data_IF_475030347822
#
_entry.id   IF_475030347822
#
_cell.length_a   1.000
_cell.length_b   1.000
_cell.length_c   1.000
_cell.angle_alpha   90.00
_cell.angle_beta   90.00
_cell.angle_gamma   90.00
#
_symmetry.space_group_name_H-M   'P 1'
#
loop_
_entity.id
_entity.type
_entity.pdbx_description
1 polymer ?
#
# COMPACT_ATOMS: atom_id res chain seq x y z
N UNK A 1 75.00 -37.59 8.42
CA UNK A 1 74.77 -36.77 6.72
C UNK A 1 73.59 -37.44 6.40
N UNK A 2 72.17 -36.67 6.59
CA UNK A 2 71.23 -36.97 5.57
C UNK A 2 70.48 -38.20 5.72
N UNK A 3 69.59 -38.67 6.59
CA UNK A 3 68.62 -39.49 6.72
C UNK A 3 67.28 -38.31 7.17
N UNK A 4 66.65 -37.95 6.51
CA UNK A 4 65.55 -36.81 6.63
C UNK A 4 64.72 -35.96 5.36
N UNK A 5 64.81 -36.73 3.93
CA UNK A 5 64.17 -35.70 2.89
C UNK A 5 63.46 -36.80 2.28
N UNK A 6 62.31 -37.15 2.98
CA UNK A 6 61.42 -37.52 1.46
C UNK A 6 60.40 -39.00 1.97
N UNK A 7 59.29 -38.11 2.99
CA UNK A 7 58.77 -39.27 3.77
C UNK A 7 57.39 -38.28 3.29
N UNK A 8 56.64 -37.20 2.62
CA UNK A 8 55.98 -36.33 2.60
C UNK A 8 55.60 -35.77 0.66
N UNK A 9 55.46 -37.04 0.04
CA UNK A 9 54.35 -36.80 -1.27
C UNK A 9 53.84 -38.20 -1.91
N UNK A 10 53.82 -39.21 -0.69
CA UNK A 10 52.78 -40.63 -1.97
C UNK A 10 51.16 -40.38 -0.65
N UNK A 11 50.89 -39.52 -0.64
CA UNK A 11 48.84 -39.38 -0.33
C UNK A 11 48.95 -39.83 -1.41
N UNK A 12 48.38 -41.29 -1.54
CA UNK A 12 47.87 -42.28 -2.75
C UNK A 12 46.45 -41.24 -2.89
N UNK A 13 46.25 -40.85 -4.10
CA UNK A 13 44.90 -40.54 -4.87
C UNK A 13 43.91 -41.57 -5.17
N UNK A 14 43.69 -42.39 -4.04
CA UNK A 14 42.96 -43.71 -4.01
C UNK A 14 41.57 -43.70 -3.63
N UNK A 15 41.97 -43.01 -2.54
CA UNK A 15 40.46 -42.68 -1.76
C UNK A 15 39.56 -41.28 -1.93
N UNK A 16 39.84 -40.75 -2.94
CA UNK A 16 38.77 -39.52 -3.20
C UNK A 16 38.05 -39.43 -3.93
N UNK A 17 38.48 -40.65 -5.08
CA UNK A 17 38.09 -40.70 -6.22
C UNK A 17 36.80 -41.75 -6.20
N UNK A 18 36.01 -42.27 -5.25
CA UNK A 18 34.79 -43.10 -4.81
C UNK A 18 33.95 -42.79 -4.99
N UNK A 19 33.81 -40.97 -3.77
CA UNK A 19 32.50 -40.52 -3.31
C UNK A 19 32.45 -38.96 -3.53
N UNK A 20 32.92 -38.87 -4.91
CA UNK A 20 32.84 -37.42 -6.01
C UNK A 20 32.05 -37.86 -6.84
N UNK A 21 31.40 -39.05 -7.10
CA UNK A 21 30.81 -39.40 -8.73
C UNK A 21 29.00 -39.93 -8.53
N UNK A 22 29.10 -40.11 -6.84
CA UNK A 22 27.60 -40.18 -6.80
C UNK A 22 27.00 -38.98 -5.45
N UNK A 23 27.51 -37.97 -5.70
CA UNK A 23 27.01 -37.36 -4.36
C UNK A 23 26.93 -35.63 -5.58
N UNK A 24 27.09 -35.57 -6.55
CA UNK A 24 27.62 -34.72 -8.24
C UNK A 24 26.01 -34.94 -8.92
N UNK A 25 25.01 -35.69 -8.59
CA UNK A 25 23.86 -35.97 -9.39
C UNK A 25 22.64 -36.33 -8.67
N UNK A 26 22.32 -35.76 -7.30
CA UNK A 26 21.49 -35.73 -6.84
C UNK A 26 20.49 -34.36 -6.87
N UNK A 27 21.13 -33.35 -7.27
CA UNK A 27 20.73 -31.75 -7.30
C UNK A 27 21.69 -30.59 -8.24
N UNK A 28 20.53 -31.31 -9.42
CA UNK A 28 20.61 -29.91 -10.64
C UNK A 28 19.32 -30.96 -11.78
N UNK A 29 18.51 -30.27 -12.20
CA UNK A 29 17.37 -28.98 -11.44
C UNK A 29 15.95 -29.43 -11.66
N UNK A 30 15.07 -29.13 -10.68
CA UNK A 30 14.36 -28.87 -10.72
C UNK A 30 13.81 -27.62 -11.03
N UNK A 31 14.39 -26.74 -12.30
CA UNK A 31 13.94 -25.59 -12.61
C UNK A 31 14.51 -25.59 -13.94
N UNK A 32 14.14 -26.42 -14.60
CA UNK A 32 13.74 -25.55 -16.08
C UNK A 32 12.68 -25.23 -16.45
N UNK A 33 12.43 -24.01 -17.19
CA UNK A 33 11.14 -23.48 -17.41
C UNK A 33 10.79 -24.40 -18.32
N UNK A 34 9.57 -25.18 -18.34
CA UNK A 34 9.18 -25.74 -19.70
C UNK A 34 9.33 -24.93 -21.02
N UNK A 35 9.78 -25.51 -21.90
CA UNK A 35 10.01 -24.47 -23.38
C UNK A 35 8.47 -23.85 -24.20
N UNK A 36 7.18 -24.61 -23.09
CA UNK A 36 6.09 -24.02 -23.44
C UNK A 36 5.74 -22.59 -22.83
N UNK A 37 6.55 -22.93 -21.69
CA UNK A 37 6.21 -22.06 -20.70
C UNK A 37 6.69 -20.39 -20.73
N UNK A 38 8.05 -20.76 -21.44
CA UNK A 38 9.06 -19.59 -22.58
C UNK A 38 8.38 -19.07 -23.32
N UNK A 39 7.84 -19.86 -23.89
CA UNK A 39 7.17 -19.60 -25.24
C UNK A 39 5.84 -18.76 -25.37
N UNK A 40 4.76 -19.40 -24.30
CA UNK A 40 3.46 -18.57 -23.56
C UNK A 40 3.77 -17.70 -23.07
N UNK A 41 4.84 -17.42 -22.24
CA UNK A 41 5.27 -16.11 -21.49
C UNK A 41 5.86 -14.99 -22.56
N UNK A 42 6.20 -15.70 -23.85
CA UNK A 42 6.95 -14.56 -25.33
C UNK A 42 5.62 -14.21 -25.51
N UNK A 43 4.88 -15.04 -26.02
CA UNK A 43 3.43 -14.88 -26.45
C UNK A 43 2.50 -13.71 -26.01
N UNK A 44 2.48 -14.00 -24.61
CA UNK A 44 1.71 -13.09 -23.85
C UNK A 44 2.53 -11.59 -23.44
N UNK A 45 3.70 -11.32 -23.46
CA UNK A 45 4.46 -10.30 -23.85
C UNK A 45 4.38 -9.62 -25.50
N UNK A 46 4.38 -10.03 -26.25
CA UNK A 46 3.67 -9.82 -27.88
C UNK A 46 2.30 -9.30 -27.44
N UNK A 47 1.67 -9.83 -26.93
CA UNK A 47 0.19 -9.91 -27.24
C UNK A 47 -0.14 -8.22 -26.04
N UNK A 48 0.63 -8.36 -25.03
CA UNK A 48 1.27 -7.09 -24.43
C UNK A 48 1.17 -5.39 -25.18
N UNK A 49 2.17 -5.88 -25.69
CA UNK A 49 2.57 -4.60 -26.67
C UNK A 49 1.73 -4.77 -27.61
N UNK A 50 1.13 -5.50 -28.49
CA UNK A 50 -0.17 -5.42 -29.51
C UNK A 50 -0.99 -4.22 -28.92
N UNK A 51 -2.02 -4.95 -27.83
CA UNK A 51 -3.02 -4.27 -27.20
C UNK A 51 -2.59 -2.79 -26.42
N UNK A 52 -1.32 -2.81 -25.94
CA UNK A 52 -1.10 -1.30 -26.15
C UNK A 52 -0.97 -0.27 -26.87
N UNK A 53 -0.67 -0.70 -28.37
CA UNK A 53 -0.31 0.14 -29.59
C UNK A 53 -1.80 0.56 -29.58
N UNK A 54 -2.42 -0.80 -29.81
CA UNK A 54 -4.12 -0.33 -29.87
C UNK A 54 -4.76 0.41 -28.99
N UNK A 55 -4.51 0.35 -27.96
CA UNK A 55 -5.47 1.26 -26.90
C UNK A 55 -4.63 2.41 -26.74
N UNK A 56 -3.56 3.05 -27.20
CA UNK A 56 -3.10 4.12 -26.88
C UNK A 56 -2.88 5.23 -27.91
N UNK A 57 -3.15 4.31 -29.64
CA UNK A 57 -3.76 5.18 -30.62
C UNK A 57 -4.91 5.52 -30.78
N UNK A 58 -5.86 5.28 -29.69
CA UNK A 58 -7.32 5.44 -29.49
C UNK A 58 -7.12 6.48 -28.18
N UNK A 59 -6.63 6.10 -27.86
CA UNK A 59 -6.62 7.22 -26.22
C UNK A 59 -5.92 8.80 -26.83
N UNK A 60 -4.78 8.65 -27.19
CA UNK A 60 -4.02 9.84 -27.30
C UNK A 60 -4.84 10.23 -28.23
N UNK A 61 -5.85 10.83 -28.87
CA UNK A 61 -6.94 11.55 -29.73
C UNK A 61 -8.53 11.67 -29.14
N UNK A 62 -9.15 10.77 -27.82
CA UNK A 62 -10.22 10.71 -27.27
C UNK A 62 -9.57 11.10 -25.80
N UNK A 63 -9.12 10.31 -24.98
CA UNK A 63 -9.15 10.56 -23.14
C UNK A 63 -8.05 11.46 -23.11
N UNK A 64 -6.72 11.43 -24.21
CA UNK A 64 -5.23 11.59 -23.62
C UNK A 64 -5.43 12.95 -24.19
N UNK A 65 -6.38 13.38 -25.22
CA UNK A 65 -6.02 14.85 -25.89
C UNK A 65 -5.72 15.81 -25.75
N UNK A 66 -6.34 16.19 -23.77
CA UNK A 66 -6.28 17.28 -23.26
C UNK A 66 -4.61 17.17 -22.52
N UNK A 67 -4.35 15.98 -22.53
CA UNK A 67 -2.95 16.28 -21.47
C UNK A 67 -1.84 15.17 -21.88
N UNK A 68 -1.80 15.68 -23.55
CA UNK A 68 -0.50 15.75 -24.53
C UNK A 68 -0.26 16.88 -25.19
N UNK A 69 0.74 17.11 -25.29
CA UNK A 69 1.30 18.09 -26.37
C UNK A 69 1.09 17.90 -27.75
N UNK A 70 0.84 18.46 -28.89
CA UNK A 70 0.35 18.16 -30.04
C UNK A 70 1.93 17.66 -30.27
N UNK A 71 2.86 18.75 -30.43
CA UNK A 71 4.13 18.18 -30.99
C UNK A 71 4.96 16.84 -30.34
N UNK A 72 4.47 16.56 -29.45
CA UNK A 72 4.81 15.50 -28.24
C UNK A 72 3.86 14.29 -28.76
N UNK A 73 2.92 14.41 -28.85
CA UNK A 73 1.49 13.69 -29.59
C UNK A 73 1.97 12.53 -30.81
N UNK A 74 2.08 13.84 -31.44
CA UNK A 74 2.87 13.55 -32.85
C UNK A 74 3.76 12.32 -32.71
N UNK A 75 4.69 12.90 -32.13
CA UNK A 75 6.12 12.33 -32.16
C UNK A 75 5.67 10.72 -31.74
N UNK A 76 4.60 10.75 -30.67
CA UNK A 76 4.31 8.98 -30.03
C UNK A 76 3.62 8.56 -30.88
N UNK A 77 2.53 8.93 -31.63
CA UNK A 77 2.19 7.97 -32.52
C UNK A 77 2.72 7.71 -33.49
N UNK A 78 3.94 8.39 -34.19
CA UNK A 78 5.38 7.64 -35.17
C UNK A 78 5.75 6.27 -34.71
N UNK A 79 6.30 6.60 -32.99
CA UNK A 79 6.85 5.93 -32.37
C UNK A 79 5.63 4.47 -32.27
N UNK A 80 4.85 4.28 -32.39
CA UNK A 80 3.50 3.56 -31.92
C UNK A 80 3.17 2.80 -32.96
N UNK A 81 3.60 3.65 -34.58
CA UNK A 81 3.47 3.04 -35.65
C UNK A 81 4.41 2.30 -35.86
N UNK A 82 5.67 2.57 -35.57
CA UNK A 82 6.64 2.04 -36.04
C UNK A 82 7.25 0.82 -35.00
N UNK A 83 6.35 0.85 -34.14
CA UNK A 83 6.31 -0.56 -33.32
C UNK A 83 5.61 -1.48 -33.54
N UNK A 84 4.59 -1.21 -34.30
CA UNK A 84 3.67 -1.66 -34.92
C UNK A 84 4.07 -3.19 -35.93
N UNK A 85 4.75 -1.85 -36.78
CA UNK A 85 6.00 -2.57 -37.91
C UNK A 85 6.87 -3.29 -37.83
N UNK A 86 7.52 -2.77 -36.07
CA UNK A 86 8.56 -3.57 -35.94
C UNK A 86 7.86 -5.28 -35.48
N UNK A 87 7.08 -5.02 -35.06
CA UNK A 87 6.07 -6.43 -34.49
C UNK A 87 5.27 -7.10 -35.05
N UNK A 88 5.43 -6.95 -36.25
CA UNK A 88 5.25 -7.88 -37.47
C UNK A 88 6.06 -7.96 -38.68
N UNK A 89 7.18 -7.61 -38.54
CA UNK A 89 8.90 -7.45 -39.05
C UNK A 89 9.95 -8.11 -38.28
N UNK A 90 10.78 -7.54 -38.42
CA UNK A 90 11.74 -7.68 -37.04
C UNK A 90 11.61 -8.45 -35.73
N UNK A 91 10.38 -7.92 -35.27
CA UNK A 91 9.65 -8.51 -33.96
C UNK A 91 9.20 -9.74 -34.35
N UNK A 92 9.09 -10.17 -34.93
CA UNK A 92 7.96 -11.15 -35.12
C UNK A 92 8.37 -12.67 -34.28
N UNK A 93 9.86 -12.67 -34.07
CA UNK A 93 10.16 -14.15 -33.32
C UNK A 93 11.74 -13.80 -32.51
N UNK A 94 11.42 -12.61 -31.50
CA UNK A 94 12.55 -12.45 -30.86
C UNK A 94 12.60 -13.04 -29.29
N UNK A 95 13.18 -12.73 -28.03
CA UNK A 95 13.34 -13.14 -27.26
C UNK A 95 12.26 -12.27 -26.42
N UNK A 96 11.78 -12.76 -25.21
CA UNK A 96 10.60 -12.10 -24.32
C UNK A 96 11.50 -10.82 -23.89
N UNK A 97 12.67 -10.35 -23.88
CA UNK A 97 13.52 -9.45 -23.35
C UNK A 97 13.07 -8.44 -23.96
N UNK A 98 13.17 -8.67 -25.43
CA UNK A 98 13.24 -7.38 -26.54
C UNK A 98 11.39 -6.77 -26.42
N UNK A 99 10.20 -7.65 -26.32
CA UNK A 99 9.09 -6.75 -26.31
C UNK A 99 9.18 -6.02 -24.88
N UNK A 100 9.48 -6.41 -23.99
CA UNK A 100 9.48 -5.59 -22.52
C UNK A 100 10.03 -4.58 -22.32
N UNK A 101 11.41 -4.66 -23.80
CA UNK A 101 11.98 -3.18 -23.87
C UNK A 101 11.26 -2.18 -24.87
N UNK A 102 10.66 -2.99 -25.57
CA UNK A 102 9.79 -2.23 -27.03
C UNK A 102 8.78 -1.57 -25.93
N UNK A 103 8.15 -2.24 -24.84
CA UNK A 103 6.95 -1.92 -24.07
C UNK A 103 7.55 -0.61 -23.16
N UNK A 104 8.70 -0.91 -22.33
CA UNK A 104 9.26 0.22 -21.83
C UNK A 104 9.41 1.30 -22.61
N UNK A 105 9.57 1.29 -23.56
CA UNK A 105 10.00 2.27 -24.55
C UNK A 105 8.92 3.15 -24.57
N UNK A 106 7.77 3.02 -24.78
CA UNK A 106 6.34 3.14 -25.70
C UNK A 106 6.04 3.48 -24.24
N UNK A 107 6.03 2.72 -23.43
CA UNK A 107 5.61 3.71 -21.24
C UNK A 107 6.35 4.30 -21.56
N UNK A 108 7.27 4.58 -21.40
CA UNK A 108 8.23 6.39 -20.90
C UNK A 108 7.89 7.17 -21.76
N UNK A 109 6.72 7.73 -22.50
CA UNK A 109 5.91 8.80 -23.12
C UNK A 109 4.43 8.28 -22.48
N UNK A 110 4.06 7.58 -22.65
CA UNK A 110 2.41 6.84 -22.70
C UNK A 110 2.34 6.58 -21.25
N UNK A 111 2.99 6.22 -20.15
CA UNK A 111 2.31 6.86 -18.83
C UNK A 111 2.86 7.73 -18.27
N UNK A 112 3.33 8.98 -18.30
CA UNK A 112 3.08 10.58 -17.83
C UNK A 112 1.80 10.75 -18.21
N UNK A 113 1.63 10.41 -19.62
CA UNK A 113 0.10 10.93 -19.86
C UNK A 113 -0.98 10.49 -19.40
N UNK A 114 -0.84 9.13 -19.71
CA UNK A 114 -2.28 8.57 -18.16
C UNK A 114 -2.23 8.89 -16.94
N UNK A 115 -1.13 8.92 -16.72
CA UNK A 115 -0.92 9.32 -14.79
C UNK A 115 -1.56 11.17 -15.20
N UNK A 116 -1.18 12.05 -15.97
CA UNK A 116 -1.79 13.28 -15.68
C UNK A 116 -3.45 13.20 -16.32
N UNK A 117 -3.66 12.49 -16.97
CA UNK A 117 -5.51 12.49 -16.72
C UNK A 117 -6.07 11.77 -16.16
N UNK A 118 -5.23 10.76 -15.13
CA UNK A 118 -5.92 9.46 -13.84
C UNK A 118 -6.01 10.71 -12.75
N UNK A 119 -4.76 11.65 -12.57
CA UNK A 119 -4.77 12.37 -11.40
C UNK A 119 -5.74 13.53 -11.85
N UNK A 120 -5.95 13.66 -13.19
CA UNK A 120 -7.14 15.18 -13.39
C UNK A 120 -8.72 14.76 -13.12
N UNK A 121 -8.94 13.15 -13.04
CA UNK A 121 -10.24 12.80 -12.95
C UNK A 121 -10.30 12.40 -11.50
N UNK A 122 -9.60 12.02 -10.70
CA UNK A 122 -9.40 11.89 -9.68
C UNK A 122 -9.41 13.21 -8.55
N UNK A 123 -8.91 14.10 -9.12
CA UNK A 123 -8.09 15.33 -8.13
C UNK A 123 -9.52 15.70 -7.66
N UNK A 124 -10.46 15.77 -8.63
CA UNK A 124 -12.24 15.82 -7.93
C UNK A 124 -12.35 15.46 -6.70
N UNK A 125 -12.53 14.63 -6.68
CA UNK A 125 -12.62 13.44 -5.15
C UNK A 125 -12.04 13.61 -4.08
N UNK A 126 -10.80 13.69 -4.59
CA UNK A 126 -9.41 13.89 -3.55
C UNK A 126 -9.87 15.11 -2.74
N UNK A 127 -10.07 16.32 -3.88
CA UNK A 127 -10.34 17.68 -3.00
C UNK A 127 -11.36 17.26 -2.22
N UNK A 128 -12.62 16.65 -2.38
CA UNK A 128 -13.78 16.78 -1.25
C UNK A 128 -13.66 16.04 -0.24
N UNK A 129 -12.77 14.36 -0.58
CA UNK A 129 -12.37 14.27 0.50
C UNK A 129 -11.39 14.82 1.86
N UNK A 130 -10.59 15.66 1.15
CA UNK A 130 -9.58 16.56 1.77
C UNK A 130 -10.67 17.55 2.50
N UNK A 131 -11.29 18.19 1.98
CA UNK A 131 -12.91 18.91 2.47
C UNK A 131 -13.11 18.99 3.46
N UNK A 132 -13.72 17.07 3.17
CA UNK A 132 -14.94 16.77 4.46
C UNK A 132 -14.23 16.45 5.47
N UNK A 133 -12.86 16.37 5.27
CA UNK A 133 -12.09 16.09 6.44
C UNK A 133 -11.41 17.38 7.39
N UNK A 134 -11.22 17.95 6.51
CA UNK A 134 -10.91 19.48 7.15
C UNK A 134 -12.64 19.97 7.68
N UNK A 135 -13.20 20.05 7.39
CA UNK A 135 -14.95 20.28 7.72
C UNK A 135 -15.12 19.48 8.99
N UNK A 136 -14.74 18.14 9.27
CA UNK A 136 -15.28 17.52 10.45
C UNK A 136 -14.14 17.82 11.76
N UNK A 137 -12.37 17.98 11.11
CA UNK A 137 -11.99 18.16 12.51
C UNK A 137 -12.08 19.36 12.80
N UNK A 138 -12.69 21.02 11.92
CA UNK A 138 -13.49 22.25 12.30
C UNK A 138 -14.99 22.21 13.13
N UNK A 139 -15.73 20.94 12.96
CA UNK A 139 -16.52 20.85 13.50
C UNK A 139 -16.30 20.56 15.16
N UNK A 140 -15.53 19.20 14.64
CA UNK A 140 -15.06 18.37 16.32
C UNK A 140 -14.92 19.65 16.50
N UNK A 141 -13.15 20.49 16.36
CA UNK A 141 -12.33 21.34 17.31
C UNK A 141 -13.44 22.33 17.81
N UNK A 142 -14.76 23.03 17.32
CA UNK A 142 -15.21 23.59 17.74
C UNK A 142 -17.02 23.56 18.83
N UNK A 143 -16.90 21.94 18.46
CA UNK A 143 -18.03 21.51 19.39
C UNK A 143 -17.79 21.88 20.82
N UNK A 144 -19.11 22.23 21.59
CA UNK A 144 -18.72 22.21 22.90
C UNK A 144 -19.25 20.59 24.12
N UNK A 145 -18.71 19.62 23.42
CA UNK A 145 -19.15 18.36 23.92
C UNK A 145 -18.76 18.27 24.87
N UNK A 146 -19.35 17.65 26.05
CA UNK A 146 -18.75 17.32 27.47
C UNK A 146 -17.51 16.05 26.69
N UNK A 147 -17.16 15.64 25.63
CA UNK A 147 -16.21 14.87 25.39
C UNK A 147 -14.59 15.39 25.05
N UNK A 148 -15.23 17.34 24.84
CA UNK A 148 -13.90 17.78 24.61
C UNK A 148 -13.75 18.94 25.47
N UNK A 149 -14.43 18.86 27.10
CA UNK A 149 -14.34 19.97 27.90
C UNK A 149 -13.07 19.82 28.55
N UNK A 150 -12.16 18.96 28.57
CA UNK A 150 -11.28 18.51 29.34
C UNK A 150 -9.68 18.95 28.18
N UNK A 151 -10.16 19.06 27.48
CA UNK A 151 -8.86 19.46 25.75
C UNK A 151 -8.80 20.76 26.27
N UNK A 152 -7.24 20.81 26.67
CA UNK A 152 -7.09 22.14 26.55
C UNK A 152 -7.34 23.40 25.38
N UNK A 153 -7.64 24.09 25.59
CA UNK A 153 -7.92 25.35 24.57
C UNK A 153 -6.75 25.36 23.41
N UNK A 154 -5.82 25.16 23.88
CA UNK A 154 -4.12 25.55 23.13
C UNK A 154 -4.24 24.55 22.20
N UNK A 155 -4.54 23.27 22.70
CA UNK A 155 -4.65 22.26 22.01
C UNK A 155 -5.56 22.08 20.58
N UNK A 156 -6.91 23.09 21.05
CA UNK A 156 -7.57 23.36 19.84
C UNK A 156 -7.83 24.38 19.07
N UNK A 157 -6.74 24.59 19.41
CA UNK A 157 -6.11 26.04 18.54
C UNK A 157 -4.73 26.26 17.75
N UNK A 158 -4.34 24.35 18.25
CA UNK A 158 -3.28 23.92 17.09
C UNK A 158 -4.34 23.05 15.94
N UNK A 159 -5.22 22.25 16.44
CA UNK A 159 -6.05 21.57 15.20
C UNK A 159 -6.62 22.66 14.87
N UNK A 160 -7.10 23.57 14.77
CA UNK A 160 -7.75 24.55 13.74
C UNK A 160 -6.50 25.11 12.73
N UNK A 161 -5.49 25.82 13.48
CA UNK A 161 -4.08 26.20 12.34
C UNK A 161 -3.80 25.71 12.19
N UNK A 162 -3.84 24.08 12.18
CA UNK A 162 -3.40 22.79 10.74
C UNK A 162 -4.80 22.61 9.70
N UNK A 163 -5.82 22.66 10.56
CA UNK A 163 -6.47 22.62 9.21
C UNK A 163 -7.01 23.85 8.36
N UNK A 164 -6.45 25.17 8.85
CA UNK A 164 -6.43 26.68 8.18
C UNK A 164 -4.60 26.82 7.06
N UNK A 165 -3.99 26.18 7.15
CA UNK A 165 -2.63 25.44 6.40
C UNK A 165 -2.95 24.87 5.64
N UNK A 166 -3.96 23.35 5.59
CA UNK A 166 -4.21 22.71 4.88
C UNK A 166 -5.23 23.12 3.91
N UNK A 167 -6.04 24.37 4.43
CA UNK A 167 -7.18 24.64 3.38
C UNK A 167 -6.25 25.67 2.55
N UNK A 168 -5.62 26.42 3.37
CA UNK A 168 -4.77 27.85 2.25
C UNK A 168 -3.61 26.84 0.78
N UNK A 169 -3.19 25.40 1.56
CA UNK A 169 -2.23 24.75 0.94
C UNK A 169 -3.39 24.04 -0.68
N UNK A 170 -4.53 23.83 0.04
CA UNK A 170 -5.05 23.13 -1.17
C UNK A 170 -5.96 24.49 -2.17
N UNK A 171 -5.66 25.41 -1.42
CA UNK A 171 -6.41 26.77 -2.51
C UNK A 171 -5.53 26.96 -3.31
N UNK A 172 -4.05 27.41 -2.89
CA UNK A 172 -3.32 27.71 -3.29
C UNK A 172 -2.37 26.61 -4.22
N UNK A 173 -2.99 25.74 -4.29
CA UNK A 173 -2.44 24.28 -5.18
C UNK A 173 -3.32 24.09 -6.11
N UNK A 174 -4.54 24.36 -6.13
CA UNK A 174 -5.54 24.26 -7.20
C UNK A 174 -5.53 25.26 -8.03
N UNK A 175 -5.14 26.64 -7.95
CA UNK A 175 -4.95 28.17 -8.36
C UNK A 175 -3.96 27.93 -9.14
N UNK A 176 -2.80 27.21 -8.73
CA UNK A 176 -1.57 26.78 -9.40
C UNK A 176 -1.91 25.71 -10.83
N UNK A 177 -2.91 24.76 -10.15
CA UNK A 177 -3.21 24.19 -10.99
C UNK A 177 -4.16 24.31 -12.69
N UNK A 178 -5.49 25.51 -12.38
CA UNK A 178 -5.70 26.01 -13.56
C UNK A 178 -5.04 26.91 -13.98
N UNK A 179 -3.73 27.47 -13.76
CA UNK A 179 -3.07 28.76 -14.30
C UNK A 179 -2.14 27.68 -14.93
N UNK A 180 -1.82 26.52 -14.78
CA UNK A 180 -1.07 25.76 -15.67
C UNK A 180 -1.81 25.11 -17.14
N UNK A 181 -0.51 24.56 -17.78
CA UNK A 181 -1.37 23.91 -18.95
C UNK A 181 -1.65 22.44 -18.08
N UNK A 182 -2.78 21.84 -19.03
CA UNK A 182 -2.98 20.32 -18.28
C UNK A 182 -2.15 19.80 -18.86
N UNK A 183 -1.01 19.66 -19.60
CA UNK A 183 -0.63 18.59 -20.32
C UNK A 183 1.11 18.64 -19.46
N UNK A 184 0.83 19.64 -18.82
CA UNK A 184 2.53 20.08 -17.29
C UNK A 184 2.09 19.06 -16.29
N UNK A 185 3.08 18.23 -15.46
CA UNK A 185 3.04 18.00 -14.30
C UNK A 185 2.12 18.79 -13.33
N UNK A 186 1.27 17.77 -12.71
CA UNK A 186 0.12 18.48 -11.74
C UNK A 186 1.10 19.44 -10.43
N UNK A 187 0.55 20.07 -9.85
CA UNK A 187 1.40 20.97 -8.86
C UNK A 187 0.90 20.60 -7.35
N UNK A 188 0.10 19.79 -7.39
CA UNK A 188 -0.36 19.08 -6.49
C UNK A 188 -0.74 17.74 -7.25
N UNK A 189 -0.62 16.41 -6.15
CA UNK A 189 -0.83 15.23 -6.68
C UNK A 189 -2.25 15.05 -5.74
N UNK A 190 -3.19 13.59 -6.13
CA UNK A 190 -3.65 13.49 -5.06
C UNK A 190 -3.14 12.03 -3.80
N UNK A 191 -1.90 11.68 -4.50
CA UNK A 191 -1.65 11.42 -3.24
C UNK A 191 -1.02 12.21 -1.77
N UNK A 192 -0.33 13.45 -2.24
CA UNK A 192 0.11 14.16 -1.47
C UNK A 192 -1.00 14.89 -0.68
N UNK A 193 -2.53 15.20 -1.33
CA UNK A 193 -3.36 15.18 -0.16
C UNK A 193 -4.42 14.21 0.43
N UNK A 194 -4.06 13.18 0.21
CA UNK A 194 -4.05 11.63 1.27
C UNK A 194 -3.24 11.58 1.93
N UNK A 195 -1.99 11.97 2.17
CA UNK A 195 -0.45 12.05 3.18
C UNK A 195 -1.35 13.57 3.90
N UNK A 196 -1.76 14.38 3.32
CA UNK A 196 -2.02 15.67 4.64
C UNK A 196 -3.40 15.29 5.14
N UNK A 197 -4.29 14.58 4.28
CA UNK A 197 -5.60 13.95 5.35
C UNK A 197 -4.68 12.75 6.68
N UNK A 198 -4.01 12.33 6.29
CA UNK A 198 -3.08 11.30 7.15
C UNK A 198 -2.11 12.25 8.46
N UNK A 199 -1.48 13.36 7.77
CA UNK A 199 -0.94 14.22 9.18
C UNK A 199 -2.00 14.67 9.86
N UNK A 200 -3.04 15.19 9.15
CA UNK A 200 -4.02 16.03 10.29
C UNK A 200 -4.53 14.75 10.92
N UNK A 201 -4.68 13.42 10.94
CA UNK A 201 -5.51 12.65 11.32
C UNK A 201 -4.33 12.06 12.32
N UNK A 202 -2.94 12.22 12.27
CA UNK A 202 -2.11 11.73 13.21
C UNK A 202 -2.24 12.65 14.45
N UNK A 203 -1.82 14.59 13.98
CA UNK A 203 -2.15 15.38 14.72
C UNK A 203 -3.46 15.43 15.57
N UNK A 204 -4.49 15.01 15.10
CA UNK A 204 -5.61 15.63 15.55
C UNK A 204 -6.29 14.37 16.46
N UNK A 205 -6.10 13.28 16.06
CA UNK A 205 -6.21 12.34 16.92
C UNK A 205 -6.49 11.87 18.59
N UNK A 206 -4.79 11.93 18.83
CA UNK A 206 -4.29 11.98 20.16
C UNK A 206 -4.77 13.18 20.76
N UNK A 207 -5.94 14.29 20.49
CA UNK A 207 -5.94 15.37 20.95
C UNK A 207 -7.26 15.11 21.32
N UNK A 208 -7.93 14.68 20.28
CA UNK A 208 -9.34 14.82 20.30
C UNK A 208 -9.91 13.22 21.50
N UNK A 209 -9.37 11.75 21.49
CA UNK A 209 -9.53 11.10 21.50
C UNK A 209 -8.72 10.50 23.15
N UNK A 210 -8.30 11.91 23.66
CA UNK A 210 -7.69 12.02 25.07
C UNK A 210 -8.78 11.62 25.94
N UNK A 211 -8.58 10.46 26.83
CA UNK A 211 -9.47 10.03 27.48
C UNK A 211 -10.00 10.74 28.65
N UNK A 212 -11.10 11.15 29.60
CA UNK A 212 -11.72 11.57 30.44
C UNK A 212 -10.81 11.46 31.85
N UNK A 213 -10.08 12.13 32.45
CA UNK A 213 -9.39 11.62 33.91
C UNK A 213 -10.25 11.20 34.47
N UNK A 214 -10.05 10.45 35.01
CA UNK A 214 -11.08 9.49 35.98
C UNK A 214 -11.26 10.30 36.99
N UNK A 215 -12.21 10.45 37.56
CA UNK A 215 -12.39 11.07 38.73
C UNK A 215 -11.40 10.01 40.03
N UNK A 216 -11.06 11.20 40.79
CA UNK A 216 -9.85 11.23 42.03
C UNK A 216 -11.00 10.31 42.87
N UNK A 217 -11.52 9.63 43.57
CA UNK A 217 -12.01 9.00 45.00
C UNK A 217 -11.45 10.10 45.91
N UNK A 218 -12.71 10.86 46.34
CA UNK A 218 -12.71 11.97 47.30
C UNK A 218 -12.49 11.15 48.67
N UNK A 219 -11.27 11.03 48.91
CA UNK A 219 -11.24 10.32 50.60
C UNK A 219 -12.24 11.11 51.31
N UNK A 220 -13.38 10.31 51.98
CA UNK A 220 -14.50 10.73 52.78
C UNK A 220 -13.36 10.10 54.17
N UNK A 221 -13.05 11.55 55.20
CA UNK A 221 -12.47 11.20 56.44
C UNK A 221 -13.93 10.55 57.10
N UNK A 222 -13.33 9.21 57.91
CA UNK A 222 -13.87 9.07 59.17
C UNK A 222 -14.98 9.62 59.77
N UNK A 223 -16.31 8.64 59.90
CA UNK A 223 -17.07 8.72 61.63
C UNK A 223 -17.15 7.41 61.94
N UNK A 224 -16.64 7.19 62.83
CA UNK A 224 -16.51 6.15 63.68
C UNK A 224 -18.23 5.07 64.03
N UNK A 225 -17.69 3.53 64.33
CA UNK A 225 -18.60 2.92 64.51
C UNK A 225 -18.23 2.30 66.01
N UNK A 226 -18.49 1.92 67.04
CA UNK A 226 -18.25 0.66 67.67
C UNK A 226 -18.28 -0.57 67.82
N UNK A 227 -17.81 -1.75 67.77
CA UNK A 227 -17.18 -2.92 67.60
C UNK A 227 -18.53 -3.77 68.21
N UNK A 228 -18.78 -4.92 67.88
CA UNK A 228 -18.79 -6.57 68.60
C UNK A 228 -18.93 -7.51 67.37
N UNK A 229 -17.83 -7.81 67.59
CA UNK A 229 -17.54 -9.52 67.30
C UNK A 229 -18.51 -10.64 66.91
N UNK A 230 -18.10 -11.50 66.07
CA UNK A 230 -17.99 -12.87 65.82
C UNK A 230 -19.55 -13.90 66.72
N UNK A 231 -19.05 -15.38 66.38
CA UNK A 231 -17.93 -16.04 65.34
C UNK A 231 -18.96 -16.94 64.46
N UNK A 232 -18.71 -17.47 63.60
CA UNK A 232 -17.44 -18.76 63.31
C UNK A 232 -18.77 -20.30 62.59
N UNK A 233 -17.70 -20.75 62.19
CA UNK A 233 -18.17 -22.48 61.73
C UNK A 233 -18.81 -22.68 60.32
N UNK A 234 -18.45 -23.58 59.83
CA UNK A 234 -17.13 -24.77 58.96
C UNK A 234 -17.52 -25.45 58.24
N UNK A 235 -16.89 -26.03 57.40
CA UNK A 235 -16.92 -27.35 56.84
C UNK A 235 -17.78 -27.68 56.19
N UNK A 236 -17.82 -28.50 55.09
CA UNK A 236 -17.20 -29.02 54.11
C UNK A 236 -17.84 -30.12 52.80
N UNK A 237 -17.44 -29.60 51.97
CA UNK A 237 -17.56 -30.93 50.67
C UNK A 237 -18.87 -32.40 50.62
N UNK A 238 -18.84 -32.04 49.54
CA UNK A 238 -18.75 -33.52 48.69
C UNK A 238 -19.49 -32.96 47.40
N UNK A 239 -19.49 -33.18 46.50
CA UNK A 239 -18.86 -34.01 45.13
C UNK A 239 -20.35 -34.80 44.77
N UNK A 240 -20.59 -34.22 43.08
CA UNK A 240 -21.24 -35.14 42.61
C UNK A 240 -21.32 -35.10 40.83
N UNK A 241 -21.08 -34.69 39.94
CA UNK A 241 -21.99 -34.43 38.62
C UNK A 241 -22.86 -36.04 37.85
N UNK A 242 -23.40 -36.60 37.37
CA UNK A 242 -23.22 -35.54 36.00
C UNK A 242 -24.38 -35.52 35.04
N UNK A 243 -24.65 -35.22 34.28
CA UNK A 243 -25.60 -35.68 33.10
C UNK A 243 -26.78 -34.71 32.45
N UNK A 244 -26.30 -35.02 30.61
CA UNK A 244 -26.98 -34.40 29.74
C UNK A 244 -28.31 -34.65 29.45
N UNK A 245 -29.34 -33.69 29.28
CA UNK A 245 -30.11 -33.81 27.73
C UNK A 245 -30.90 -32.54 26.96
N UNK A 246 -30.33 -31.78 25.91
CA UNK A 246 -31.16 -32.55 24.56
C UNK A 246 -32.40 -31.53 24.00
N UNK A 247 -32.41 -31.17 23.02
CA UNK A 247 -33.97 -30.46 22.61
C UNK A 247 -34.72 -29.40 22.62
N UNK A 248 -34.92 -28.61 21.74
CA UNK A 248 -35.81 -28.49 20.82
C UNK A 248 -35.98 -27.41 19.75
N UNK A 249 -35.52 -27.32 18.40
CA UNK A 249 -36.20 -26.17 17.60
C UNK A 249 -37.30 -25.69 17.61
N UNK A 250 -37.70 -24.25 17.19
CA UNK A 250 -38.79 -23.81 16.38
C UNK A 250 -38.71 -22.71 15.80
N UNK A 251 -38.11 -23.10 13.87
CA UNK A 251 -38.71 -21.54 13.01
C UNK A 251 -40.37 -21.33 13.24
N UNK A 252 -39.97 -20.32 12.74
CA UNK A 252 -41.40 -19.89 11.84
C UNK A 252 -40.99 -18.28 10.93
N UNK A 253 -41.48 -18.72 10.22
CA UNK A 253 -41.33 -17.83 8.80
C UNK A 253 -42.77 -16.61 8.58
N UNK A 254 -41.96 -15.58 8.12
CA UNK A 254 -42.94 -14.98 6.84
C UNK A 254 -42.48 -13.79 6.01
#
# INVERSE_FOLDING_TARGET
KNLAHCLKRCFCLACFAFNWFTFTNIFLPLSRPSKDRILHETLERKNDVESYIYNMRDKVYTSLSDFIEESVRSEFVKQLEGAEDWLYGDGEDVEKSQYVKKLEELKTIGEPVVYRAREAEERYAATQKLRDALNALLEEAQSADEKYAHIEQAEKDKVIAAVKDAEQWLGDGLAKIESSPKFTDPAITCKQMEDRIFTLRIICRPILDKPKPKPVPVEEKKEEKPEEKKEETSEGSTEAAPEEKEGEKMDVEE
#
